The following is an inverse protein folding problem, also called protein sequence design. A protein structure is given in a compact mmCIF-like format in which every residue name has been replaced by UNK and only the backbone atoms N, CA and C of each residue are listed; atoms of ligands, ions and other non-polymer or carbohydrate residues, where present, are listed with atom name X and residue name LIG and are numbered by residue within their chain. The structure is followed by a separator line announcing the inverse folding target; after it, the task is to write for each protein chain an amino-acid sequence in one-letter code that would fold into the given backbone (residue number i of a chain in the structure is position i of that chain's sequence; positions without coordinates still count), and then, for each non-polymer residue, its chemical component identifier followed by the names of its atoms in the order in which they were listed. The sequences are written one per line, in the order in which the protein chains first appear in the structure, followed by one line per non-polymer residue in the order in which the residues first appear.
data_IF_257477041777
#
_entry.id   IF_257477041777
#
_cell.length_a   1.000
_cell.length_b   1.000
_cell.length_c   1.000
_cell.angle_alpha   90.00
_cell.angle_beta   90.00
_cell.angle_gamma   90.00
#
_symmetry.space_group_name_H-M   'P 1'
#
loop_
_entity.id
_entity.type
_entity.pdbx_description
1 polymer ?
#
# COMPACT_ATOMS: atom_id res chain seq x y z
N UNK A 1 25.37 -0.17 -5.64
CA UNK A 1 23.61 0.46 -5.95
C UNK A 1 23.33 -0.15 -7.50
N UNK A 2 23.48 -1.68 -7.30
CA UNK A 2 23.72 -2.49 -8.58
C UNK A 2 23.22 -3.62 -9.01
N UNK A 3 22.89 -3.71 -7.36
CA UNK A 3 21.97 -5.37 -7.31
C UNK A 3 20.95 -5.55 -8.63
N UNK A 4 21.09 -6.27 -9.53
CA UNK A 4 20.39 -6.75 -10.92
C UNK A 4 18.76 -6.95 -9.91
N UNK A 5 17.64 -6.65 -10.40
CA UNK A 5 16.17 -7.36 -10.17
C UNK A 5 16.17 -8.40 -10.07
N UNK A 6 16.23 -8.85 -9.35
CA UNK A 6 15.67 -10.71 -10.12
C UNK A 6 14.73 -10.62 -11.10
N UNK A 7 14.83 -12.07 -11.86
CA UNK A 7 14.50 -12.27 -12.53
C UNK A 7 13.55 -13.69 -12.32
N UNK A 8 11.86 -13.37 -12.61
CA UNK A 8 11.29 -14.43 -12.75
C UNK A 8 11.23 -15.72 -13.93
N UNK A 9 11.94 -16.53 -13.64
CA UNK A 9 11.76 -17.37 -14.68
C UNK A 9 10.53 -17.75 -15.14
N UNK A 10 9.99 -18.22 -16.42
CA UNK A 10 9.24 -18.53 -17.26
C UNK A 10 8.17 -17.42 -17.23
N UNK A 11 8.53 -16.40 -16.97
CA UNK A 11 7.88 -15.23 -17.38
C UNK A 11 7.06 -14.90 -18.68
N UNK A 12 8.15 -15.12 -19.53
CA UNK A 12 7.83 -15.18 -21.50
C UNK A 12 6.89 -16.02 -22.05
N UNK A 13 6.03 -17.31 -21.08
CA UNK A 13 5.12 -17.67 -21.36
C UNK A 13 3.91 -17.01 -21.00
N UNK A 14 3.69 -15.89 -20.32
CA UNK A 14 2.98 -15.36 -20.01
C UNK A 14 2.94 -13.66 -20.40
N UNK A 15 3.51 -13.09 -20.13
CA UNK A 15 4.16 -11.59 -21.07
C UNK A 15 4.32 -11.62 -22.25
N UNK A 16 3.56 -11.09 -23.26
CA UNK A 16 4.43 -11.10 -24.34
C UNK A 16 4.98 -9.21 -24.61
N UNK A 17 4.51 -8.04 -24.14
CA UNK A 17 4.69 -6.90 -24.13
C UNK A 17 4.32 -6.49 -22.75
N UNK A 18 6.06 -6.91 -22.13
CA UNK A 18 6.37 -5.97 -20.87
C UNK A 18 6.34 -4.54 -20.61
N UNK A 19 6.33 -3.67 -21.90
CA UNK A 19 5.82 -1.99 -21.69
C UNK A 19 4.60 -1.99 -21.07
N UNK A 20 3.46 -2.98 -22.41
CA UNK A 20 2.22 -3.16 -21.80
C UNK A 20 1.51 -3.16 -20.65
N UNK A 21 2.48 -4.42 -20.15
CA UNK A 21 1.81 -5.00 -18.76
C UNK A 21 2.58 -3.86 -17.43
N UNK A 22 3.72 -3.41 -17.46
CA UNK A 22 4.03 -2.58 -16.66
C UNK A 22 2.83 -0.87 -17.10
N UNK A 23 2.18 -0.64 -18.08
CA UNK A 23 1.43 0.39 -17.92
C UNK A 23 0.16 -0.16 -17.14
N UNK A 24 -0.07 -1.31 -17.49
CA UNK A 24 -1.37 -1.94 -16.89
C UNK A 24 -1.22 -2.10 -15.63
N UNK A 25 -0.20 -2.58 -14.64
CA UNK A 25 -0.04 -2.54 -13.73
C UNK A 25 -0.01 -1.45 -13.29
N UNK A 26 0.39 -0.09 -13.13
CA UNK A 26 0.66 0.78 -12.79
C UNK A 26 -0.85 1.87 -13.06
N UNK A 27 -1.52 1.29 -13.98
CA UNK A 27 -3.12 1.59 -14.03
C UNK A 27 -3.45 1.26 -12.79
N UNK A 28 -3.56 -0.18 -12.43
CA UNK A 28 -4.36 -1.34 -11.40
C UNK A 28 -3.99 -0.43 -10.39
N UNK A 29 -2.72 -0.37 -10.12
CA UNK A 29 -1.86 0.21 -8.93
C UNK A 29 -2.79 1.65 -8.37
N UNK A 30 -2.89 2.30 -9.10
CA UNK A 30 -3.76 3.73 -9.10
C UNK A 30 -4.81 3.81 -9.20
N UNK A 31 -5.91 3.11 -9.62
CA UNK A 31 -7.32 3.15 -9.93
C UNK A 31 -7.91 2.84 -8.41
N UNK A 32 -8.78 4.09 -8.04
CA UNK A 32 -9.83 4.03 -6.91
C UNK A 32 -11.14 2.95 -7.30
N UNK A 33 -11.42 2.70 -8.51
CA UNK A 33 -12.10 1.63 -9.26
C UNK A 33 -11.65 0.12 -8.79
N UNK A 34 -10.71 -0.27 -8.19
CA UNK A 34 -10.34 -1.56 -7.89
C UNK A 34 -11.16 -1.61 -6.69
N UNK A 35 -10.80 -0.97 -5.85
CA UNK A 35 -12.05 -0.97 -4.56
C UNK A 35 -13.18 -0.94 -4.69
N UNK A 36 -13.67 -1.46 -3.37
CA UNK A 36 -15.00 -1.26 -3.32
C UNK A 36 -15.64 0.40 -3.02
N UNK A 37 -14.79 1.22 -2.15
CA UNK A 37 -15.40 2.56 -2.09
C UNK A 37 -14.29 3.16 -2.23
N UNK A 38 -13.59 3.27 -3.11
CA UNK A 38 -12.67 4.29 -3.87
C UNK A 38 -10.84 4.04 -3.47
N UNK A 39 -10.91 2.82 -2.47
CA UNK A 39 -9.46 2.38 -2.18
C UNK A 39 -8.95 2.13 -3.71
N UNK A 40 -7.20 2.64 -3.60
CA UNK A 40 -7.05 1.64 -4.38
C UNK A 40 -5.12 1.60 -3.73
N UNK A 41 -4.23 0.47 -4.24
CA UNK A 41 -3.33 0.37 -3.35
C UNK A 41 -2.02 1.68 -3.09
N UNK A 42 -2.30 2.60 -4.21
CA UNK A 42 -1.15 4.30 -3.93
C UNK A 42 -2.21 4.79 -2.64
N UNK A 43 -3.55 4.87 -2.48
CA UNK A 43 -3.96 5.09 -0.74
C UNK A 43 -2.92 4.79 -0.01
N UNK A 44 -2.31 3.84 0.16
CA UNK A 44 -1.39 3.93 1.19
C UNK A 44 -0.01 3.58 0.83
N UNK A 45 -0.01 3.69 -0.45
CA UNK A 45 1.50 3.26 -0.74
C UNK A 45 2.15 5.12 -1.54
N UNK A 46 1.44 5.56 -1.60
CA UNK A 46 1.65 6.89 -2.45
C UNK A 46 3.16 8.11 -1.66
N UNK A 47 3.56 7.83 -0.32
CA UNK A 47 4.51 8.66 0.08
C UNK A 47 5.52 7.68 0.32
N UNK A 48 6.40 7.16 -0.74
CA UNK A 48 7.27 6.81 -0.35
C UNK A 48 7.05 5.17 -0.02
N UNK A 49 6.19 4.56 -0.93
CA UNK A 49 6.12 3.25 -0.40
C UNK A 49 4.89 2.93 1.09
N UNK A 50 4.85 4.06 2.32
CA UNK A 50 4.16 4.56 2.75
C UNK A 50 2.91 5.01 3.41
N UNK A 51 2.03 4.68 4.28
CA UNK A 51 0.62 5.50 4.63
C UNK A 51 1.44 6.82 5.44
N UNK A 52 1.26 8.14 5.27
CA UNK A 52 1.64 9.13 5.86
C UNK A 52 0.54 10.20 6.27
N UNK A 53 -0.57 9.48 6.16
CA UNK A 53 -1.54 10.18 6.68
C UNK A 53 -1.60 10.15 8.19
N UNK A 54 -2.40 11.27 8.58
CA UNK A 54 -2.18 11.50 10.31
C UNK A 54 -3.87 10.91 10.91
N UNK A 55 -4.85 10.89 10.13
CA UNK A 55 -6.33 10.55 10.70
C UNK A 55 -6.64 9.12 10.22
N UNK A 56 -7.15 8.20 11.02
CA UNK A 56 -7.99 7.24 11.22
C UNK A 56 -7.08 6.52 11.01
N UNK A 57 -6.01 6.27 11.96
CA UNK A 57 -4.29 5.28 11.50
C UNK A 57 -4.53 4.37 12.49
N UNK A 58 -5.17 4.58 13.38
CA UNK A 58 -5.14 3.65 14.88
C UNK A 58 -6.08 2.44 14.46
N UNK A 59 -5.57 0.94 14.92
CA UNK A 59 -6.36 -0.49 14.65
C UNK A 59 -6.38 -0.51 16.36
N UNK A 60 -7.51 -1.31 17.02
CA UNK A 60 -6.87 -1.92 17.87
C UNK A 60 -6.30 -3.23 17.75
N UNK A 61 -5.98 -3.95 19.06
CA UNK A 61 -4.90 -5.21 19.05
C UNK A 61 -5.36 -6.72 18.41
N UNK A 62 -6.49 -6.36 17.03
CA UNK A 62 -7.11 -7.32 16.30
C UNK A 62 -6.72 -8.64 16.34
N UNK A 63 -5.40 -8.84 15.63
CA UNK A 63 -3.95 -9.78 16.05
C UNK A 63 -4.31 -10.72 17.06
N UNK A 64 -4.36 -10.32 18.16
CA UNK A 64 -4.42 -10.66 19.54
C UNK A 64 -6.18 -11.23 19.81
N UNK A 65 -6.96 -11.17 18.74
CA UNK A 65 -8.20 -11.35 19.67
C UNK A 65 -8.89 -9.92 20.06
N UNK A 66 -8.02 -8.64 20.36
CA UNK A 66 -8.20 -7.30 21.15
C UNK A 66 -9.32 -6.29 19.91
N UNK A 67 -10.37 -6.49 20.28
CA UNK A 67 -11.32 -5.40 19.21
C UNK A 67 -11.64 -4.05 20.36
N UNK A 68 -11.16 -3.85 21.26
CA UNK A 68 -11.17 -2.62 22.20
C UNK A 68 -10.14 -1.33 21.63
N UNK A 69 -10.46 -0.51 21.43
CA UNK A 69 -8.79 0.48 21.46
C UNK A 69 -8.45 0.67 22.64
N UNK A 70 -7.36 0.61 23.14
CA UNK A 70 -6.39 1.22 24.40
C UNK A 70 -7.12 2.67 24.72
N UNK A 71 -6.35 2.58 25.73
CA UNK A 71 -6.63 4.02 26.78
C UNK A 71 -5.02 4.77 26.58
N UNK A 72 -4.97 5.83 26.09
CA UNK A 72 -3.96 6.48 26.45
C UNK A 72 -3.75 7.85 26.84
N UNK A 73 -2.92 8.17 27.38
CA UNK A 73 -3.06 9.62 27.95
C UNK A 73 -4.10 11.26 27.15
N UNK A 74 -4.16 10.42 25.82
CA UNK A 74 -4.56 11.57 24.92
C UNK A 74 -6.74 11.14 25.02
N UNK A 75 -7.00 11.80 25.64
CA UNK A 75 -8.71 11.41 26.22
C UNK A 75 -9.62 10.73 24.86
N UNK A 76 -8.93 10.98 23.28
CA UNK A 76 -9.60 10.77 22.04
C UNK A 76 -8.74 9.79 21.11
N UNK A 77 -8.46 8.83 21.94
CA UNK A 77 -7.30 7.54 20.92
C UNK A 77 -8.78 6.57 20.29
N UNK A 78 -8.27 6.60 19.06
CA UNK A 78 -9.43 5.36 18.29
C UNK A 78 -9.50 5.45 17.19
N UNK A 79 -10.73 5.34 16.29
CA UNK A 79 -11.43 5.26 15.21
C UNK A 79 -11.58 6.72 14.76
N UNK A 80 -11.16 7.21 13.59
CA UNK A 80 -10.85 8.41 13.27
C UNK A 80 -10.05 9.76 13.94
N UNK A 81 -9.14 9.13 14.66
CA UNK A 81 -8.43 10.20 15.96
C UNK A 81 -7.09 10.54 14.97
N UNK A 82 -6.68 11.55 15.19
CA UNK A 82 -5.81 12.76 14.23
C UNK A 82 -4.19 12.33 15.02
N UNK A 83 -3.46 11.31 14.87
CA UNK A 83 -2.33 11.16 15.24
C UNK A 83 -1.64 12.54 15.59
N UNK A 84 -0.87 12.63 16.77
CA UNK A 84 -0.07 13.57 17.00
C UNK A 84 1.41 13.23 17.62
N UNK A 85 2.76 13.89 17.39
CA UNK A 85 4.07 13.86 18.23
C UNK A 85 4.17 13.02 19.55
N UNK A 86 3.24 13.55 20.34
CA UNK A 86 3.08 13.09 21.65
C UNK A 86 2.88 11.12 21.85
N UNK A 87 1.75 11.29 21.56
CA UNK A 87 1.37 9.78 21.19
C UNK A 87 2.39 8.69 20.76
N UNK A 88 3.63 9.13 20.18
CA UNK A 88 4.96 8.47 20.36
C UNK A 88 5.72 8.29 21.40
N UNK A 89 6.30 7.21 21.69
CA UNK A 89 6.21 6.07 21.03
C UNK A 89 5.23 5.31 21.56
N UNK A 90 4.60 4.34 20.93
CA UNK A 90 3.88 3.25 21.48
C UNK A 90 3.72 2.48 22.64
N UNK A 91 5.15 2.66 22.87
CA UNK A 91 5.83 1.93 24.13
C UNK A 91 7.11 2.78 25.00
N UNK A 92 6.58 3.20 25.72
CA UNK A 92 7.58 4.22 26.44
C UNK A 92 8.31 3.46 27.85
N UNK A 93 9.31 3.75 28.31
CA UNK A 93 10.59 3.27 29.25
C UNK A 93 10.63 4.39 30.35
N UNK A 94 10.73 4.24 31.71
CA UNK A 94 11.43 5.26 32.26
C UNK A 94 12.90 6.02 31.88
N UNK A 95 13.65 4.88 31.48
CA UNK A 95 14.93 5.16 30.82
C UNK A 95 14.88 4.28 29.31
N UNK A 96 14.94 5.64 28.55
CA UNK A 96 14.42 4.81 26.65
C UNK A 96 15.70 4.17 26.52
N UNK A 97 17.30 4.57 27.36
CA UNK A 97 18.20 3.36 26.86
C UNK A 97 18.51 2.52 27.96
N UNK A 98 17.29 2.01 28.62
CA UNK A 98 17.49 0.78 29.58
C UNK A 98 16.50 0.15 29.21
N UNK A 99 16.81 -1.14 28.81
CA UNK A 99 15.57 -2.00 28.29
C UNK A 99 15.03 -2.40 29.42
N UNK A 100 14.94 -2.46 30.73
CA UNK A 100 15.11 -3.27 31.97
C UNK A 100 14.79 -2.09 32.76
N UNK A 101 14.28 -1.01 32.00
CA UNK A 101 13.38 0.25 33.56
C UNK A 101 12.16 0.23 33.33
N UNK A 102 11.45 0.87 33.98
CA UNK A 102 9.70 0.62 34.40
C UNK A 102 9.19 1.08 33.23
N UNK A 103 8.19 0.24 32.84
CA UNK A 103 7.65 0.77 31.27
C UNK A 103 6.45 1.83 32.12
N UNK A 104 6.29 2.81 31.45
CA UNK A 104 5.55 4.02 31.78
C UNK A 104 4.06 4.01 30.94
N UNK A 105 4.23 3.34 29.83
CA UNK A 105 3.13 3.33 29.02
C UNK A 105 3.11 2.13 27.85
N UNK A 106 2.14 1.59 27.89
CA UNK A 106 2.37 0.67 26.49
C UNK A 106 1.09 0.45 25.71
N UNK A 107 0.55 -0.16 25.00
CA UNK A 107 -0.09 -0.43 23.82
C UNK A 107 -0.43 -1.25 22.95
N UNK A 108 -1.37 -2.83 22.32
CA UNK A 108 -1.27 -3.64 22.03
C UNK A 108 -2.15 -2.81 20.16
N UNK A 109 -2.58 -1.57 20.76
CA UNK A 109 -3.17 -0.61 19.04
C UNK A 109 -1.95 -0.54 18.26
N UNK A 110 -2.06 -0.37 16.90
CA UNK A 110 -1.14 -0.22 15.80
C UNK A 110 -1.47 1.13 15.12
N UNK A 111 -0.53 1.62 15.13
CA UNK A 111 -0.32 3.16 14.09
C UNK A 111 -0.32 2.58 12.65
N UNK A 112 -1.36 2.18 11.48
CA UNK A 112 -1.35 1.96 10.50
C UNK A 112 -2.33 2.96 9.78
N UNK A 113 -2.86 2.02 8.24
CA UNK A 113 -3.40 2.83 7.09
C UNK A 113 -4.98 2.45 7.25
N UNK A 114 -5.67 3.65 7.25
CA UNK A 114 -7.41 3.59 6.53
C UNK A 114 -7.45 2.96 5.51
N UNK A 115 -8.16 1.99 5.48
CA UNK A 115 -8.68 0.74 4.73
C UNK A 115 -10.39 1.44 3.92
N UNK A 116 -10.92 0.21 3.62
CA UNK A 116 -12.76 0.27 3.26
C UNK A 116 -13.50 0.84 4.52
N UNK A 117 -14.59 1.12 3.97
CA UNK A 117 -16.04 1.29 5.18
C UNK A 117 -16.22 -0.31 5.51
N UNK A 118 -16.27 -0.82 4.62
CA UNK A 118 -17.04 -2.30 4.24
C UNK A 118 -18.58 -2.55 4.45
N UNK A 119 -19.05 -3.71 4.14
CA UNK A 119 -20.24 -4.35 3.49
C UNK A 119 -20.16 -5.33 3.03
N UNK A 120 -20.80 -6.45 2.51
CA UNK A 120 -20.68 -7.27 1.64
C UNK A 120 -21.20 -6.86 0.48
N UNK A 121 -20.37 -8.02 -0.26
CA UNK A 121 -20.31 -7.76 -1.96
C UNK A 121 -21.91 -8.50 -2.24
N UNK A 122 -22.43 -7.38 -3.22
CA UNK A 122 -23.52 -8.40 -3.40
C UNK A 122 -23.59 -8.24 -4.90
N UNK A 123 -23.41 -7.80 -6.23
CA UNK A 123 -22.75 -7.44 -7.74
C UNK A 123 -22.28 -6.78 -8.14
N UNK A 124 -21.79 -7.09 -9.51
CA UNK A 124 -20.81 -6.38 -10.35
C UNK A 124 -21.85 -5.90 -11.39
N UNK A 125 -22.46 -4.43 -11.36
CA UNK A 125 -22.93 -3.78 -12.72
C UNK A 125 -21.73 -3.67 -13.59
N UNK A 126 -22.14 -4.39 -14.53
CA UNK A 126 -20.73 -4.04 -15.69
C UNK A 126 -20.76 -2.39 -16.22
N UNK A 127 -19.73 -2.27 -16.16
CA UNK A 127 -19.77 -0.50 -16.79
C UNK A 127 -20.05 0.67 -15.71
N UNK A 128 -20.60 0.19 -14.52
CA UNK A 128 -21.13 0.93 -13.49
C UNK A 128 -21.02 0.76 -11.82
N UNK A 129 -19.65 -0.39 -11.90
CA UNK A 129 -19.45 -0.38 -10.68
C UNK A 129 -19.67 -2.05 -10.03
N UNK A 130 -19.93 -1.41 -8.67
CA UNK A 130 -20.49 -3.06 -8.10
C UNK A 130 -21.17 -2.86 -6.41
N UNK A 131 -21.98 -3.12 -6.39
CA UNK A 131 -22.98 -3.01 -5.16
C UNK A 131 -22.22 -3.53 -3.77
N UNK A 132 -22.61 -3.06 -2.60
CA UNK A 132 -21.69 -3.02 -1.62
C UNK A 132 -23.64 -3.00 -0.57
N UNK A 133 -23.49 -4.10 0.42
CA UNK A 133 -24.34 -4.51 1.16
C UNK A 133 -24.34 -3.57 2.39
N UNK A 134 -24.71 -3.50 3.76
CA UNK A 134 -24.86 -2.88 4.61
C UNK A 134 -23.56 -3.81 5.54
N UNK A 135 -23.34 -3.09 6.47
CA UNK A 135 -22.19 -3.37 7.34
C UNK A 135 -23.09 -3.32 8.54
N UNK A 136 -22.01 -4.59 9.08
CA UNK A 136 -22.36 -4.59 10.82
C UNK A 136 -21.84 -3.32 11.27
N UNK A 137 -22.15 -3.31 13.17
CA UNK A 137 -21.79 -2.27 14.21
C UNK A 137 -20.35 -2.92 14.20
N UNK A 138 -19.26 -2.55 14.24
CA UNK A 138 -18.30 -3.22 15.09
C UNK A 138 -17.49 -1.53 15.34
N UNK A 139 -16.07 -1.81 16.11
CA UNK A 139 -15.19 -0.81 17.04
C UNK A 139 -14.80 0.71 16.02
N UNK A 140 -15.07 0.59 14.76
CA UNK A 140 -14.73 1.77 14.01
C UNK A 140 -16.09 2.66 14.10
N UNK A 141 -16.63 2.79 14.97
CA UNK A 141 -17.75 3.98 14.75
C UNK A 141 -17.37 5.01 15.30
N UNK A 142 -17.91 6.13 15.40
CA UNK A 142 -17.77 7.56 15.92
C UNK A 142 -19.28 8.12 16.20
N UNK A 143 -19.66 8.26 16.78
CA UNK A 143 -21.10 8.67 17.39
C UNK A 143 -22.01 8.06 16.22
N UNK A 144 -22.38 6.69 16.40
CA UNK A 144 -23.53 5.81 15.43
C UNK A 144 -22.87 5.87 14.08
N UNK A 145 -21.83 6.24 13.87
CA UNK A 145 -21.35 6.37 12.68
C UNK A 145 -20.41 5.54 11.92
N UNK A 146 -20.71 4.71 11.26
CA UNK A 146 -19.16 4.52 10.58
C UNK A 146 -17.70 5.52 9.92
N UNK A 147 -16.81 4.61 10.60
CA UNK A 147 -15.34 5.27 10.07
C UNK A 147 -14.37 4.20 9.37
N UNK A 148 -13.39 4.49 8.52
CA UNK A 148 -12.76 3.38 7.75
C UNK A 148 -12.47 2.36 8.80
N UNK A 149 -12.19 1.14 8.33
CA UNK A 149 -11.39 0.44 9.14
C UNK A 149 -10.26 0.46 8.96
N UNK A 150 -9.17 0.31 10.16
CA UNK A 150 -7.42 0.52 9.87
C UNK A 150 -7.21 -0.77 10.11
N UNK A 151 -6.21 -1.35 8.95
CA UNK A 151 -5.12 -2.18 9.05
C UNK A 151 -4.63 -2.72 9.98
N UNK A 152 -5.16 -3.84 10.83
CA UNK A 152 -4.06 -4.54 11.96
C UNK A 152 -2.21 -4.68 11.60
N UNK A 153 -2.53 -3.69 10.78
CA UNK A 153 -0.70 -4.16 10.32
C UNK A 153 -0.17 -2.81 9.71
N UNK A 154 0.79 -1.88 9.89
CA UNK A 154 1.28 -0.76 9.40
C UNK A 154 1.47 -1.27 7.61
N UNK A 155 1.15 -0.04 6.51
CA UNK A 155 1.59 -0.47 5.22
C UNK A 155 3.12 -0.47 5.35
N UNK A 156 3.91 -1.23 4.35
CA UNK A 156 5.26 -1.03 4.19
C UNK A 156 5.90 -0.43 3.13
N UNK A 157 7.05 -0.46 3.09
CA UNK A 157 7.11 0.89 2.17
C UNK A 157 7.70 -0.17 0.85
N UNK A 158 6.83 0.39 -0.71
CA UNK A 158 7.09 -0.42 -1.78
C UNK A 158 8.60 -0.05 -2.27
N UNK A 159 9.70 0.53 -2.06
CA UNK A 159 10.79 0.80 -2.35
C UNK A 159 11.60 -0.55 -1.59
N UNK A 160 11.98 -1.31 -2.74
CA UNK A 160 13.21 -2.69 -2.57
C UNK A 160 12.61 -3.57 -2.16
N UNK A 161 10.99 -3.68 -2.33
CA UNK A 161 9.87 -4.49 -2.34
C UNK A 161 10.42 -5.75 -2.93
N UNK A 162 10.97 -5.66 -3.98
CA UNK A 162 11.34 -6.42 -5.26
C UNK A 162 12.73 -7.14 -5.10
N UNK A 163 13.63 -6.85 -4.03
CA UNK A 163 14.33 -7.77 -3.06
C UNK A 163 13.70 -8.74 -2.18
N UNK A 164 13.17 -8.90 -1.37
CA UNK A 164 12.14 -9.50 -0.60
C UNK A 164 12.29 -11.09 -0.91
N UNK A 165 12.71 -12.10 -0.69
CA UNK A 165 12.92 -13.13 -1.05
C UNK A 165 11.39 -13.81 -0.19
N UNK A 166 10.39 -13.16 0.48
CA UNK A 166 8.92 -12.93 1.24
C UNK A 166 8.49 -11.90 1.47
N UNK A 167 7.62 -11.29 1.45
CA UNK A 167 7.32 -9.84 1.85
C UNK A 167 6.68 -10.14 2.79
N UNK A 168 5.95 -11.04 3.34
CA UNK A 168 5.32 -11.33 4.41
C UNK A 168 5.61 -12.63 5.53
N UNK A 169 5.60 -11.92 6.90
CA UNK A 169 6.00 -13.77 7.22
C UNK A 169 5.17 -14.56 8.04
N UNK A 170 3.57 -14.14 7.55
CA UNK A 170 2.79 -15.20 8.48
C UNK A 170 2.32 -15.99 7.09
N UNK A 171 3.26 -16.23 6.05
CA UNK A 171 2.88 -17.27 5.39
C UNK A 171 2.10 -17.13 3.86
N UNK A 172 1.89 -15.33 3.21
CA UNK A 172 1.59 -14.31 2.59
C UNK A 172 2.80 -14.61 1.52
N UNK A 173 2.20 -13.32 0.62
CA UNK A 173 3.15 -13.15 -0.23
C UNK A 173 4.21 -14.14 -0.95
N UNK A 174 3.66 -15.48 -1.13
CA UNK A 174 4.75 -16.57 -1.69
C UNK A 174 6.01 -16.11 -2.73
N UNK A 175 7.27 -16.63 -2.38
CA UNK A 175 8.18 -16.01 -3.40
C UNK A 175 7.93 -17.31 -4.51
N UNK A 176 7.21 -18.15 -4.49
CA UNK A 176 6.62 -18.27 -5.86
C UNK A 176 5.15 -18.15 -5.72
N UNK A 177 4.59 -17.73 -7.30
CA UNK A 177 3.26 -17.27 -7.26
C UNK A 177 2.49 -18.31 -8.14
N UNK A 178 1.28 -18.46 -7.60
CA UNK A 178 1.02 -19.75 -8.34
C UNK A 178 -0.55 -19.03 -9.24
N UNK A 179 -0.69 -17.60 -9.53
CA UNK A 179 -1.50 -16.91 -10.57
C UNK A 179 -2.86 -16.98 -9.74
N UNK A 180 -2.59 -17.30 -8.50
CA UNK A 180 -4.28 -17.14 -7.83
C UNK A 180 -4.57 -16.61 -6.68
N UNK A 181 -3.31 -16.93 -5.57
CA UNK A 181 -3.52 -16.82 -3.92
C UNK A 181 -2.04 -16.13 -3.53
N UNK A 182 -2.00 -15.66 -2.33
CA UNK A 182 -0.56 -14.88 -1.94
C UNK A 182 -0.12 -16.22 -1.17
N UNK A 183 -0.65 -17.07 -1.39
CA UNK A 183 0.37 -18.34 -0.46
C UNK A 183 0.75 -19.06 -1.13
N UNK A 184 1.32 -19.41 -3.08
CA UNK A 184 1.84 -20.12 -3.44
C UNK A 184 1.79 -21.59 -3.67
N UNK A 185 2.80 -22.40 -3.25
CA UNK A 185 2.72 -24.30 -3.19
C UNK A 185 1.71 -24.64 -2.22
N UNK A 186 0.99 -23.43 -1.16
CA UNK A 186 0.31 -23.93 0.07
C UNK A 186 -1.39 -23.77 0.35
N UNK A 187 -1.57 -23.59 -1.40
CA UNK A 187 -2.50 -23.18 -1.70
C UNK A 187 -2.60 -24.18 -3.25
N UNK A 188 -3.65 -25.68 -2.59
CA UNK A 188 -3.29 -26.62 -3.57
C UNK A 188 -4.34 -26.29 -4.53
N UNK A 189 -5.24 -25.39 -4.50
CA UNK A 189 -6.66 -25.73 -5.38
C UNK A 189 -6.11 -24.32 -6.31
N UNK A 190 -4.94 -24.19 -6.33
CA UNK A 190 -3.94 -22.73 -7.24
C UNK A 190 -3.91 -22.98 -8.59
N UNK A 191 -5.30 -22.77 -9.77
CA UNK A 191 -5.29 -23.04 -10.74
C UNK A 191 -5.67 -22.05 -11.87
N UNK A 192 -5.38 -21.82 -13.15
CA UNK A 192 -5.42 -21.31 -14.08
C UNK A 192 -6.12 -22.15 -15.21
N UNK A 193 -6.94 -21.03 -16.00
CA UNK A 193 -7.81 -21.65 -17.11
C UNK A 193 -6.41 -21.45 -18.80
N UNK A 194 -6.06 -22.58 -19.14
CA UNK A 194 -5.26 -22.68 -20.20
C UNK A 194 -6.39 -22.67 -21.19
N UNK A 195 -6.14 -22.09 -22.59
CA UNK A 195 -6.50 -22.43 -24.05
C UNK A 195 -5.71 -22.96 -24.98
N UNK A 196 -6.30 -24.18 -25.16
CA UNK A 196 -5.39 -25.32 -25.51
C UNK A 196 -6.14 -24.93 -27.29
N UNK A 197 -5.02 -25.72 -28.37
CA UNK A 197 -4.82 -25.08 -29.63
C UNK A 197 -6.57 -25.87 -30.60
N UNK A 198 -7.08 -26.98 -30.03
CA UNK A 198 -8.35 -27.34 -30.19
C UNK A 198 -9.45 -26.56 -30.01
N UNK A 199 -9.35 -25.54 -29.29
CA UNK A 199 -10.37 -24.66 -28.36
C UNK A 199 -11.02 -25.00 -27.47
N UNK A 200 -10.07 -26.21 -26.21
CA UNK A 200 -10.48 -26.74 -25.58
C UNK A 200 -10.16 -25.77 -23.84
N UNK A 201 -10.31 -25.96 -22.79
CA UNK A 201 -9.74 -25.60 -21.44
C UNK A 201 -9.27 -26.74 -20.38
N UNK A 202 -7.76 -25.98 -20.36
CA UNK A 202 -7.41 -27.04 -18.85
C UNK A 202 -7.00 -26.03 -18.25
N UNK A 203 -7.79 -26.36 -17.29
CA UNK A 203 -6.83 -26.05 -15.64
C UNK A 203 -5.25 -26.47 -15.28
N UNK A 204 -4.74 -25.83 -15.17
CA UNK A 204 -3.12 -25.82 -15.49
C UNK A 204 -2.56 -25.08 -13.76
N UNK A 205 -1.74 -25.51 -13.14
CA UNK A 205 -0.94 -24.82 -12.17
C UNK A 205 0.22 -24.04 -12.78
N UNK A 206 0.08 -23.11 -12.11
CA UNK A 206 1.58 -21.79 -11.86
C UNK A 206 2.40 -22.01 -10.84
N UNK A 207 3.86 -21.87 -11.20
CA UNK A 207 4.55 -21.66 -10.47
C UNK A 207 5.98 -20.99 -10.68
N UNK A 208 5.50 -19.67 -10.68
CA UNK A 208 6.90 -18.23 -10.78
C UNK A 208 7.42 -18.25 -9.67
N UNK A 209 9.22 -18.18 -9.93
CA UNK A 209 9.47 -18.21 -8.66
C UNK A 209 10.47 -16.34 -8.92
N UNK A 210 10.61 -15.94 -7.68
CA UNK A 210 11.13 -14.60 -7.61
C UNK A 210 10.17 -13.33 -8.05
N UNK A 211 8.51 -14.22 -7.34
CA UNK A 211 7.31 -13.80 -7.68
C UNK A 211 6.48 -13.36 -6.37
N UNK A 212 7.39 -12.57 -5.48
CA UNK A 212 6.71 -12.35 -4.31
C UNK A 212 5.71 -11.21 -4.00
N UNK A 213 6.13 -10.29 -4.86
CA UNK A 213 5.56 -9.22 -5.40
C UNK A 213 3.81 -9.49 -5.79
N UNK A 214 4.38 -10.28 -7.03
CA UNK A 214 2.77 -11.02 -7.58
C UNK A 214 2.32 -11.38 -6.72
N UNK A 215 2.63 -12.38 -5.90
CA UNK A 215 1.70 -13.16 -4.96
C UNK A 215 1.31 -12.54 -3.81
N UNK A 216 2.27 -11.31 -3.19
CA UNK A 216 1.64 -9.71 -2.07
C UNK A 216 0.21 -9.29 -2.74
N UNK A 217 0.47 -8.91 -4.09
CA UNK A 217 -0.68 -7.72 -4.82
C UNK A 217 -2.02 -8.88 -5.15
N UNK A 218 -2.42 -9.95 -4.95
CA UNK A 218 -3.25 -10.73 -5.10
C UNK A 218 -4.07 -11.12 -3.85
N UNK A 219 -3.73 -10.24 -2.75
CA UNK A 219 -4.19 -10.48 -1.45
C UNK A 219 -5.41 -9.14 -1.48
N UNK A 220 -4.54 -7.71 -1.10
CA UNK A 220 -5.62 -6.46 -1.03
C UNK A 220 -6.95 -6.43 -1.81
N UNK A 221 -7.04 -6.50 -3.01
CA UNK A 221 -8.06 -5.82 -4.00
C UNK A 221 -9.03 -6.68 -3.52
N UNK A 222 -9.72 -7.76 -2.61
CA UNK A 222 -10.38 -8.67 -1.96
C UNK A 222 -10.52 -8.55 -0.30
N UNK A 223 -9.74 -8.01 0.30
CA UNK A 223 -9.55 -7.87 1.55
C UNK A 223 -10.26 -6.46 1.97
N UNK A 224 -11.38 -7.37 3.27
CA UNK A 224 -12.75 -6.40 3.48
C UNK A 224 -12.53 -5.29 4.72
N UNK A 225 -10.78 -5.26 4.74
CA UNK A 225 -10.29 -4.24 5.82
C UNK A 225 -9.52 -3.45 4.50
N UNK A 226 -8.43 -4.08 3.50
CA UNK A 226 -8.05 -2.98 2.82
C UNK A 226 -8.80 -2.04 1.94
N UNK A 227 -9.48 -2.77 1.04
CA UNK A 227 -10.16 -2.20 -0.24
C UNK A 227 -11.71 -3.07 -0.70
N UNK A 228 -11.68 -3.54 -0.19
CA UNK A 228 -12.94 -4.44 -0.92
C UNK A 228 -14.29 -4.79 0.13
N UNK A 229 -15.19 -4.97 -0.65
CA UNK A 229 -16.72 -5.50 0.22
C UNK A 229 -16.40 -6.84 0.38
N UNK A 230 -16.43 -7.59 1.42
CA UNK A 230 -16.28 -8.93 1.81
C UNK A 230 -17.09 -9.88 0.84
N UNK A 231 -16.55 -11.10 0.68
CA UNK A 231 -17.27 -12.30 -0.29
C UNK A 231 -16.69 -11.77 -1.34
N UNK A 232 -16.13 -10.84 -1.82
CA UNK A 232 -16.31 -10.68 -3.52
C UNK A 232 -14.38 -11.78 -3.85
N UNK A 233 -15.22 -12.10 -4.97
CA UNK A 233 -14.03 -12.78 -5.77
C UNK A 233 -12.99 -12.16 -6.75
N UNK A 234 -11.56 -12.77 -7.18
CA UNK A 234 -11.17 -12.10 -8.39
C UNK A 234 -11.30 -12.41 -9.36
N UNK A 235 -12.61 -13.39 -9.79
CA UNK A 235 -13.50 -13.43 -10.93
C UNK A 235 -14.45 -12.04 -11.03
N UNK A 236 -15.31 -12.14 -10.07
CA UNK A 236 -15.90 -10.70 -9.51
C UNK A 236 -14.99 -9.43 -10.24
N UNK A 237 -13.57 -9.49 -9.79
CA UNK A 237 -13.07 -8.05 -9.86
C UNK A 237 -12.59 -8.29 -11.29
N UNK A 238 -12.52 -9.22 -11.93
CA UNK A 238 -11.96 -9.28 -13.37
C UNK A 238 -13.32 -9.00 -14.58
N UNK A 239 -14.68 -9.52 -13.57
CA UNK A 239 -15.78 -8.89 -14.53
C UNK A 239 -16.19 -7.19 -14.42
N UNK A 240 -15.78 -6.94 -13.24
CA UNK A 240 -16.05 -5.49 -12.63
C UNK A 240 -15.04 -4.63 -13.84
N UNK A 241 -13.53 -4.75 -14.32
CA UNK A 241 -12.22 -3.93 -14.41
C UNK A 241 -12.65 -4.35 -15.76
N UNK A 242 -12.20 -5.48 -16.49
CA UNK A 242 -12.01 -5.89 -17.69
C UNK A 242 -12.87 -5.05 -18.87
N UNK A 243 -13.99 -4.50 -18.93
CA UNK A 243 -14.89 -3.63 -19.35
C UNK A 243 -14.60 -2.02 -19.39
N UNK A 244 -13.71 -2.06 -18.03
CA UNK A 244 -14.17 -0.47 -17.68
C UNK A 244 -12.31 0.43 -18.51
N UNK A 245 -12.42 1.88 -18.48
CA UNK A 245 -11.57 1.93 -18.94
C UNK A 245 -10.35 2.69 -17.43
N UNK A 246 -9.51 2.12 -17.24
CA UNK A 246 -8.48 2.52 -16.48
C UNK A 246 -8.41 3.82 -16.16
N UNK A 247 -8.22 4.31 -14.66
CA UNK A 247 -8.27 5.30 -14.32
C UNK A 247 -10.07 6.49 -14.58
N UNK A 248 -11.09 6.01 -15.04
CA UNK A 248 -11.89 7.08 -15.44
C UNK A 248 -12.07 8.12 -14.72
N UNK A 249 -11.50 8.22 -13.75
CA UNK A 249 -12.11 9.15 -12.84
C UNK A 249 -11.09 9.96 -12.15
N UNK A 250 -9.74 9.72 -12.77
CA UNK A 250 -8.26 10.21 -12.09
C UNK A 250 -8.28 11.41 -13.78
N UNK A 251 -7.13 11.96 -13.22
CA UNK A 251 -6.37 12.73 -14.18
C UNK A 251 -5.22 12.27 -14.40
N UNK A 252 -4.57 12.18 -15.19
CA UNK A 252 -3.65 11.48 -15.93
C UNK A 252 -2.32 12.59 -16.35
N UNK A 253 -1.41 12.71 -15.60
CA UNK A 253 -0.45 13.71 -15.94
C UNK A 253 0.51 13.76 -17.18
N UNK A 254 0.48 14.75 -18.04
CA UNK A 254 0.80 14.72 -19.52
C UNK A 254 2.70 14.52 -19.36
N UNK A 255 2.92 14.02 -18.06
CA UNK A 255 4.46 13.88 -18.36
C UNK A 255 4.43 12.66 -17.57
N UNK A 256 3.68 11.86 -17.17
CA UNK A 256 3.82 10.75 -16.57
C UNK A 256 4.70 9.86 -16.99
N UNK A 257 5.68 9.18 -16.28
CA UNK A 257 6.86 8.63 -16.91
C UNK A 257 6.71 6.47 -17.70
N UNK A 258 5.41 6.68 -17.33
CA UNK A 258 4.76 5.53 -17.95
C UNK A 258 3.33 5.28 -18.95
N UNK A 259 2.31 6.13 -18.39
CA UNK A 259 0.87 6.04 -18.33
C UNK A 259 0.69 7.60 -19.78
N UNK A 260 1.79 8.43 -19.68
CA UNK A 260 1.46 9.60 -20.72
C UNK A 260 0.92 9.51 -22.59
N UNK A 261 1.98 8.05 -22.63
CA UNK A 261 1.70 7.46 -23.80
C UNK A 261 0.02 7.12 -24.34
N UNK A 262 -0.38 6.24 -22.66
CA UNK A 262 -1.72 5.76 -22.92
C UNK A 262 -2.40 6.95 -22.51
N UNK A 263 -2.32 7.85 -21.87
CA UNK A 263 -3.18 8.80 -21.62
C UNK A 263 -4.10 9.89 -22.66
N UNK A 264 -5.35 9.43 -22.76
CA UNK A 264 -6.86 10.17 -23.20
C UNK A 264 -6.41 11.70 -23.60
N UNK A 265 -6.88 12.20 -24.94
CA UNK A 265 -6.69 13.28 -24.66
C UNK A 265 -7.99 13.59 -24.10
N UNK A 266 -7.45 15.07 -23.16
CA UNK A 266 -8.33 15.93 -21.78
C UNK A 266 -7.95 15.20 -20.87
N UNK A 267 -7.07 14.29 -20.53
CA UNK A 267 -5.79 13.92 -19.32
C UNK A 267 -7.02 12.85 -18.49
N UNK A 268 -8.31 13.10 -18.84
CA UNK A 268 -9.39 12.44 -17.67
C UNK A 268 -9.04 10.35 -18.26
N UNK A 269 -8.07 9.41 -17.62
CA UNK A 269 -7.80 8.23 -17.97
C UNK A 269 -7.73 7.95 -18.86
N UNK A 270 -7.36 6.32 -19.15
CA UNK A 270 -6.39 6.12 -20.18
C UNK A 270 -7.73 5.67 -21.50
N UNK A 271 -6.69 5.54 -22.74
CA UNK A 271 -7.49 5.08 -23.87
C UNK A 271 -8.15 4.02 -24.37
N UNK A 272 -7.21 2.94 -23.53
CA UNK A 272 -7.42 1.27 -23.94
C UNK A 272 -8.51 1.42 -22.23
N UNK A 273 -8.88 0.23 -23.12
CA UNK A 273 -9.72 -0.58 -21.49
C UNK A 273 -8.81 -1.68 -21.01
N UNK A 274 -9.14 -2.01 -19.45
CA UNK A 274 -8.28 -3.21 -19.57
C UNK A 274 -8.14 -4.18 -19.88
N UNK A 275 -9.33 -4.40 -20.21
CA UNK A 275 -9.49 -6.13 -21.36
C UNK A 275 -8.36 -5.67 -22.63
N UNK A 276 -8.68 -4.71 -23.42
CA UNK A 276 -7.52 -4.61 -24.24
C UNK A 276 -5.86 -4.22 -23.91
N UNK A 277 -5.47 -3.70 -22.84
CA UNK A 277 -4.56 -4.00 -22.22
C UNK A 277 -3.82 -4.95 -21.72
N UNK A 278 -4.49 -5.90 -21.82
CA UNK A 278 -4.99 -7.68 -21.06
C UNK A 278 -4.43 -8.30 -22.58
N UNK A 279 -5.44 -8.40 -23.32
CA UNK A 279 -4.96 -8.64 -24.59
C UNK A 279 -3.75 -7.67 -25.07
N UNK A 280 -3.33 -6.63 -25.29
CA UNK A 280 -1.92 -6.17 -25.91
C UNK A 280 -0.72 -7.16 -24.94
N UNK A 281 -0.56 -7.41 -23.92
CA UNK A 281 0.28 -7.81 -22.62
C UNK A 281 0.52 -9.12 -22.71
N UNK A 282 -0.38 -9.78 -22.60
CA UNK A 282 -0.39 -11.46 -21.99
C UNK A 282 -0.65 -12.47 -23.38
N UNK A 283 -0.10 -13.28 -23.44
CA UNK A 283 -0.02 -14.54 -24.29
C UNK A 283 -1.99 -15.11 -24.51
N UNK A 284 -2.03 -15.27 -25.85
CA UNK A 284 -3.92 -15.30 -25.64
C UNK A 284 -3.99 -16.74 -25.01
N UNK A 285 -3.23 -17.47 -25.14
CA UNK A 285 -3.58 -18.98 -24.64
C UNK A 285 -4.05 -19.01 -22.99
N UNK A 286 -4.34 -17.58 -22.44
CA UNK A 286 -4.54 -17.42 -20.91
C UNK A 286 -5.68 -16.23 -20.92
N UNK A 287 -6.12 -16.30 -22.33
CA UNK A 287 -7.64 -14.76 -22.07
C UNK A 287 -8.56 -15.21 -23.49
N UNK A 288 -7.90 -16.29 -24.68
CA UNK A 288 -8.47 -16.03 -26.18
C UNK A 288 -9.19 -17.10 -26.06
N UNK A 289 -10.06 -17.86 -24.76
CA UNK A 289 -11.32 -18.67 -24.96
C UNK A 289 -12.34 -18.26 -25.31
N UNK A 290 -13.22 -18.51 -25.74
CA UNK A 290 -14.54 -18.39 -26.09
C UNK A 290 -15.80 -18.87 -24.99
N UNK A 291 -15.27 -19.97 -24.22
CA UNK A 291 -16.04 -20.49 -23.09
C UNK A 291 -16.06 -20.08 -21.94
N UNK A 292 -17.00 -20.27 -21.38
CA UNK A 292 -17.79 -19.96 -20.24
C UNK A 292 -17.56 -20.93 -19.07
N UNK A 293 -16.97 -20.74 -18.24
CA UNK A 293 -16.68 -22.02 -16.71
C UNK A 293 -17.55 -21.01 -15.66
N UNK A 294 -18.38 -21.76 -14.90
CA UNK A 294 -18.88 -21.38 -13.69
C UNK A 294 -19.65 -19.57 -14.17
N UNK A 295 -19.98 -19.89 -15.15
CA UNK A 295 -20.73 -18.45 -15.71
C UNK A 295 -19.90 -17.02 -16.00
N UNK A 296 -18.06 -17.74 -15.77
CA UNK A 296 -17.27 -16.05 -16.11
C UNK A 296 -16.55 -16.78 -17.37
N UNK A 297 -15.99 -15.92 -18.21
CA UNK A 297 -15.09 -15.84 -19.32
C UNK A 297 -13.22 -16.28 -18.69
N UNK A 298 -12.66 -16.57 -19.64
CA UNK A 298 -10.75 -16.77 -19.31
C UNK A 298 -10.49 -15.95 -18.72
N UNK A 299 -10.61 -14.80 -19.37
CA UNK A 299 -9.97 -13.91 -18.79
C UNK A 299 -10.56 -13.07 -17.27
N UNK A 300 -11.91 -13.32 -16.90
CA UNK A 300 -12.27 -13.06 -15.62
C UNK A 300 -11.58 -14.02 -14.76
N UNK A 301 -11.56 -15.14 -14.92
CA UNK A 301 -11.32 -16.41 -14.26
C UNK A 301 -9.04 -16.09 -13.87
N UNK A 302 -8.95 -15.79 -15.08
CA UNK A 302 -7.74 -15.48 -14.84
C UNK A 302 -7.29 -14.15 -14.69
N UNK A 303 -8.30 -13.37 -14.08
CA UNK A 303 -7.54 -11.80 -13.47
C UNK A 303 -6.84 -11.88 -12.19
N UNK A 304 -6.71 -12.95 -11.37
CA UNK A 304 -5.19 -12.91 -10.40
C UNK A 304 -3.94 -12.85 -10.87
N UNK A 305 -4.13 -13.62 -12.06
CA UNK A 305 -2.45 -14.22 -12.81
C UNK A 305 -2.44 -12.54 -13.70
N UNK A 306 -3.39 -11.64 -14.34
CA UNK A 306 -2.88 -10.80 -14.99
C UNK A 306 -2.56 -9.28 -14.50
N UNK A 307 -3.53 -9.81 -13.05
CA UNK A 307 -3.07 -8.69 -12.12
C UNK A 307 -1.83 -8.74 -11.39
N UNK A 308 -1.54 -10.11 -10.85
CA UNK A 308 -0.14 -9.90 -10.21
C UNK A 308 1.20 -9.72 -10.79
N UNK A 309 1.19 -10.18 -11.90
CA UNK A 309 2.18 -10.48 -12.80
C UNK A 309 2.33 -8.18 -13.62
N UNK A 310 1.31 -8.31 -13.77
CA UNK A 310 1.46 -6.33 -14.20
C UNK A 310 1.99 -5.41 -12.69
N UNK A 311 1.18 -6.03 -11.48
CA UNK A 311 1.44 -5.07 -10.53
C UNK A 311 3.47 -5.65 -9.99
N UNK A 312 3.54 -7.06 -10.36
CA UNK A 312 5.02 -7.08 -10.02
C UNK A 312 5.91 -6.22 -10.76
N UNK A 313 5.72 -6.31 -12.56
CA UNK A 313 6.18 -5.62 -13.34
C UNK A 313 6.28 -4.13 -13.14
N UNK A 314 5.19 -3.64 -12.14
CA UNK A 314 5.56 -2.33 -12.35
C UNK A 314 6.19 -1.92 -11.22
N UNK A 315 6.15 -2.68 -10.03
CA UNK A 315 7.06 -2.90 -8.76
C UNK A 315 8.04 -2.58 -8.74
N UNK A 316 8.95 -3.74 -9.81
CA UNK A 316 10.15 -3.93 -10.25
C UNK A 316 10.08 -3.25 -11.69
N UNK A 317 9.94 -1.87 -11.76
CA UNK A 317 10.31 -0.88 -12.72
C UNK A 317 10.81 0.49 -12.10
N UNK A 318 12.40 0.49 -12.81
CA UNK A 318 12.99 1.64 -12.66
C UNK A 318 12.99 3.00 -12.46
N UNK A 319 11.29 2.90 -13.07
CA UNK A 319 11.19 4.58 -12.23
C UNK A 319 10.54 4.81 -11.23
N UNK A 320 10.51 3.50 -10.38
CA UNK A 320 9.94 3.58 -9.23
C UNK A 320 11.34 3.49 -8.09
N UNK A 321 12.46 3.35 -8.93
CA UNK A 321 13.60 3.06 -7.81
C UNK A 321 14.23 4.82 -7.61
N UNK A 322 13.21 6.07 -7.43
CA UNK A 322 13.50 7.17 -7.48
C UNK A 322 14.33 8.03 -8.24
N UNK A 323 14.25 9.30 -8.97
CA UNK A 323 15.28 9.96 -8.97
C UNK A 323 16.29 10.62 -8.38
N UNK A 324 17.12 9.41 -7.16
CA UNK A 324 18.30 9.57 -6.53
C UNK A 324 19.92 9.58 -7.37
N UNK A 325 19.21 10.21 -8.64
CA UNK A 325 20.65 10.70 -9.66
C UNK A 325 19.88 11.54 -10.74
N UNK A 326 20.00 13.29 -9.80
CA UNK A 326 20.69 14.31 -10.40
C UNK A 326 21.64 14.07 -10.25
N UNK A 327 22.99 14.01 -11.14
CA UNK A 327 24.25 14.39 -10.71
C UNK A 327 24.74 15.49 -11.12
N UNK A 328 25.17 16.68 -10.65
CA UNK A 328 25.40 17.72 -11.02
C UNK A 328 26.28 18.31 -12.06
N UNK A 329 25.47 18.79 -13.82
CA UNK A 329 26.45 18.94 -14.74
C UNK A 329 25.44 18.30 -16.01
N UNK A 330 24.18 19.36 -16.05
CA UNK A 330 23.91 19.46 -18.10
C UNK A 330 23.22 20.39 -17.74
N UNK A 331 23.78 22.06 -17.29
CA UNK A 331 23.24 22.82 -18.35
C UNK A 331 24.70 23.74 -18.85
N UNK A 332 23.71 23.13 -20.29
CA UNK A 332 24.78 24.26 -21.63
C UNK A 332 23.88 24.77 -21.59
N UNK A 333 23.95 25.98 -21.80
CA UNK A 333 22.87 27.52 -22.86
C UNK A 333 23.61 26.90 -24.31
N UNK A 334 22.68 26.72 -25.12
CA UNK A 334 22.53 27.33 -26.26
C UNK A 334 22.66 28.83 -26.47
N UNK A 335 23.56 29.61 -26.55
CA UNK A 335 23.64 31.05 -27.30
C UNK A 335 23.74 31.25 -28.24
N UNK A 336 22.24 31.51 -29.05
CA UNK A 336 21.93 31.88 -30.13
C UNK A 336 22.84 33.47 -30.05
N UNK A 337 23.70 33.64 -31.02
CA UNK A 337 24.26 34.85 -31.35
C UNK A 337 23.22 36.03 -32.07
N UNK A 338 23.14 37.32 -32.28
CA UNK A 338 23.04 38.08 -32.64
C UNK A 338 23.93 39.14 -32.23
N UNK A 339 24.69 39.71 -33.27
CA UNK A 339 25.28 40.99 -33.30
C UNK A 339 25.04 42.76 -33.47
N UNK A 340 25.39 43.26 -33.08
CA UNK A 340 25.71 44.48 -33.43
C UNK A 340 24.39 45.82 -33.15
N UNK A 341 24.63 47.01 -32.60
CA UNK A 341 25.83 47.59 -32.55
C UNK A 341 25.51 48.84 -31.69
N UNK A 342 26.71 49.38 -30.89
CA UNK A 342 26.82 50.33 -29.82
C UNK A 342 26.35 51.60 -29.71
N UNK A 343 25.98 52.25 -28.74
CA UNK A 343 26.03 54.30 -28.38
C UNK A 343 26.38 54.20 -26.64
N UNK A 344 27.08 55.30 -26.57
CA UNK A 344 27.94 55.19 -25.21
C UNK A 344 26.77 56.24 -24.71
N UNK A 345 26.86 56.78 -23.37
CA UNK A 345 26.67 57.56 -22.64
C UNK A 345 27.04 57.15 -21.35
N UNK A 346 27.32 58.18 -19.95
CA UNK A 346 27.89 57.99 -18.57
C UNK A 346 26.97 58.21 -17.73
N UNK A 347 27.21 57.91 -16.27
CA UNK A 347 26.09 57.33 -15.05
C UNK A 347 25.26 58.33 -14.30
N UNK A 348 24.19 57.47 -13.33
CA UNK A 348 23.55 58.01 -12.24
C UNK A 348 23.33 56.88 -11.92
N UNK A 349 22.36 56.65 -10.32
CA UNK A 349 22.46 55.08 -9.79
C UNK A 349 21.57 54.98 -9.57
N UNK A 350 21.17 53.51 -8.85
CA UNK A 350 20.63 53.03 -8.19
C UNK A 350 19.41 52.43 -8.07
N UNK A 351 18.88 50.74 -8.46
CA UNK A 351 17.74 50.18 -7.96
C UNK A 351 18.24 49.04 -8.52
N UNK A 352 18.32 47.73 -7.54
CA UNK A 352 18.76 46.70 -7.53
C UNK A 352 17.27 46.12 -7.79
N UNK A 353 16.80 45.23 -8.75
CA UNK A 353 15.69 44.50 -9.10
C UNK A 353 16.24 42.73 -8.89
N UNK A 354 15.72 42.18 -8.03
CA UNK A 354 16.44 40.37 -8.22
C UNK A 354 15.28 40.06 -8.59
N UNK A 355 15.56 39.53 -9.89
CA UNK A 355 14.36 38.44 -10.38
C UNK A 355 14.75 37.49 -9.42
N UNK A 356 13.65 36.77 -9.17
CA UNK A 356 13.36 36.04 -8.38
C UNK A 356 12.61 34.47 -9.52
N UNK A 357 14.00 33.88 -9.28
CA UNK A 357 13.45 32.05 -9.83
C UNK A 357 12.47 31.57 -8.68
N UNK A 358 11.52 30.99 -9.39
CA UNK A 358 10.38 30.30 -8.52
C UNK A 358 10.94 28.67 -8.77
N UNK A 359 10.79 28.02 -7.89
CA UNK A 359 11.15 26.20 -8.12
C UNK A 359 9.24 26.24 -7.24
N UNK A 360 9.07 25.14 -8.26
CA UNK A 360 7.32 25.25 -7.86
C UNK A 360 7.46 24.00 -6.31
N UNK A 361 6.58 24.40 -5.38
CA UNK A 361 6.12 23.45 -4.44
C UNK A 361 5.11 23.42 -3.66
N UNK A 362 4.11 22.46 -3.57
CA UNK A 362 2.93 22.19 -3.23
C UNK A 362 2.83 22.43 -1.80
N UNK A 363 2.70 24.04 -1.05
CA UNK A 363 2.68 23.97 -0.12
C UNK A 363 0.88 24.50 0.28
N UNK A 364 0.41 23.74 1.23
CA UNK A 364 -0.69 24.57 1.78
C UNK A 364 -0.52 25.11 2.54
N UNK A 365 -1.23 26.59 2.84
CA UNK A 365 -1.31 27.58 3.59
C UNK A 365 -1.79 27.21 5.49
N UNK A 366 -1.09 27.54 5.62
CA UNK A 366 -1.13 27.51 7.34
C UNK A 366 -0.66 28.93 8.00
N UNK A 367 -1.74 29.34 8.64
CA UNK A 367 -1.32 31.14 9.29
C UNK A 367 -0.33 30.70 10.64
N UNK A 368 1.05 31.28 11.01
CA UNK A 368 1.04 31.12 12.02
C UNK A 368 0.85 31.94 13.00
N UNK A 369 0.57 31.05 14.77
CA UNK A 369 0.35 31.98 16.09
C UNK A 369 1.43 33.05 16.55
N UNK A 370 1.39 33.55 17.16
CA UNK A 370 2.09 34.64 17.52
C UNK A 370 2.89 34.57 18.75
N UNK A 371 4.12 34.48 18.54
CA UNK A 371 4.82 34.20 20.16
C UNK A 371 4.47 35.03 21.66
N UNK A 372 4.30 34.53 22.68
CA UNK A 372 3.84 35.34 23.78
C UNK A 372 5.01 34.57 24.51
N UNK A 373 6.04 35.04 25.03
CA UNK A 373 6.77 34.76 25.87
C UNK A 373 6.71 34.90 27.54
N UNK A 374 6.44 33.93 28.21
CA UNK A 374 6.28 34.16 29.15
C UNK A 374 7.49 32.82 30.37
N UNK A 375 8.78 33.57 30.79
CA UNK A 375 9.52 32.77 31.56
C UNK A 375 8.71 32.42 33.29
N UNK A 376 8.46 31.40 34.26
CA UNK A 376 8.53 31.54 35.17
C UNK A 376 9.36 30.24 35.52
N UNK A 377 9.90 30.95 36.55
CA UNK A 377 11.68 29.86 37.11
C UNK A 377 11.17 28.88 38.34
N UNK A 378 11.32 27.48 38.38
CA UNK A 378 10.86 26.98 39.57
C UNK A 378 12.37 26.56 40.21
N UNK A 379 12.79 26.80 41.71
CA UNK A 379 13.78 26.25 42.66
C UNK A 379 13.56 24.74 42.84
N UNK A 380 14.66 24.13 43.16
CA UNK A 380 14.07 22.85 43.81
C UNK A 380 13.89 23.09 45.59
N UNK A 381 13.52 21.90 45.56
CA UNK A 381 13.16 21.43 47.18
C UNK A 381 13.96 20.10 47.05
N UNK A 382 14.91 20.18 48.03
CA UNK A 382 15.80 18.84 48.75
C UNK A 382 14.66 17.99 49.44
N UNK A 383 15.42 17.08 49.79
CA UNK A 383 14.38 15.61 50.80
C UNK A 383 14.55 16.07 52.12
N UNK A 384 13.76 14.72 52.88
CA UNK A 384 14.25 13.99 53.57
C UNK A 384 12.70 13.12 54.14
N UNK A 385 12.77 12.47 55.52
CA UNK A 385 13.08 10.57 55.01
C UNK A 385 12.23 9.88 55.55
N UNK A 386 12.57 8.50 55.51
CA UNK A 386 12.42 7.58 56.38
C UNK A 386 11.24 6.75 56.61
N UNK A 387 10.65 5.77 56.95
CA UNK A 387 10.06 4.81 57.69
C UNK A 387 10.27 3.06 56.70
N UNK A 388 10.98 2.39 58.05
CA UNK A 388 10.93 0.88 57.92
C UNK A 388 9.83 0.63 58.74
N UNK A 389 9.32 -0.60 57.82
CA UNK A 389 8.87 -2.19 58.66
C UNK A 389 8.62 -3.15 57.71
N UNK A 390 9.59 -4.06 57.63
CA UNK A 390 9.62 -5.33 58.15
C UNK A 390 8.22 -6.35 58.13
N UNK A 391 8.41 -7.68 57.79
CA UNK A 391 7.51 -8.57 57.25
C UNK A 391 7.96 -9.82 56.11
N UNK A 392 8.12 -10.46 56.41
CA UNK A 392 8.23 -11.98 56.69
C UNK A 392 8.12 -12.81 55.77
N UNK A 393 9.06 -14.35 56.04
CA UNK A 393 9.60 -15.51 55.06
C UNK A 393 8.21 -16.00 54.44
N UNK A 394 8.60 -16.45 53.25
CA UNK A 394 7.72 -17.74 53.03
C UNK A 394 8.59 -18.52 51.68
N UNK A 395 9.24 -19.31 52.19
CA UNK A 395 10.42 -20.34 51.35
C UNK A 395 9.13 -20.77 50.39
N UNK A 396 9.48 -21.34 49.00
CA UNK A 396 8.62 -21.89 48.12
C UNK A 396 9.63 -22.97 47.10
N UNK A 397 9.86 -24.08 47.52
CA UNK A 397 10.48 -24.98 46.42
C UNK A 397 9.83 -25.23 45.47
N UNK A 398 10.46 -25.94 44.39
CA UNK A 398 9.77 -26.63 43.15
C UNK A 398 8.99 -27.67 43.38
N UNK A 399 7.89 -28.42 43.03
CA UNK A 399 7.98 -29.98 42.52
C UNK A 399 8.30 -30.14 41.23
N UNK A 400 8.90 -30.74 41.13
CA UNK A 400 9.60 -31.88 40.14
C UNK A 400 7.88 -33.01 39.15
N UNK A 401 8.15 -32.87 38.09
CA UNK A 401 7.47 -34.13 36.62
C UNK A 401 7.06 -35.13 37.65
N UNK A 402 6.44 -35.84 37.40
CA UNK A 402 5.83 -37.20 36.93
C UNK A 402 5.85 -37.86 35.68
N UNK A 403 5.99 -38.89 35.12
CA UNK A 403 6.91 -39.60 34.27
C UNK A 403 4.96 -40.21 33.56
N UNK A 404 4.69 -40.31 32.61
CA UNK A 404 4.16 -41.63 31.41
C UNK A 404 3.06 -42.28 31.98
N UNK A 405 2.60 -42.07 31.28
CA UNK A 405 1.25 -42.81 31.07
C UNK A 405 0.82 -43.53 29.20
N UNK A 406 1.36 -44.21 29.05
CA UNK A 406 1.02 -45.06 27.46
C UNK A 406 -0.70 -44.83 27.97
N UNK A 407 -1.50 -45.03 26.52
CA UNK A 407 -2.59 -46.03 26.23
C UNK A 407 -3.18 -45.71 24.72
N UNK A 408 -2.89 -45.88 23.63
CA UNK A 408 -3.65 -46.07 22.75
C UNK A 408 -5.07 -46.31 22.45
N UNK A 409 -5.81 -45.87 21.81
CA UNK A 409 -7.16 -45.98 21.10
C UNK A 409 -7.23 -44.97 19.71
#
# INVERSE_FOLDING_TARGET
RDQPIPTTPGLEQFVRNKPVAIALGKALFWDMKVGSDGQACASCHFAAGADNRMKNQISPGLRGGDTAFGTTPARDWGPNYTLQESDFPLHRLADPLDRDSDVLFTTNDVVSSAGTFEGDFIRVKRKAGEKCGQRDPDSFMVHGKFVRKVEPRNTPTTINAVFNFRNFWDGRASNVFNGVSPFGPRDPDARVLQANADGSLSWVKVALENASLASQAVGPPLSDFEMSCGNKTFRDLGRKLVSMRPLADQDVHAADSVLAAYRRPGGKGLKHTYGQLIRAAFDPRWWDSRQVVDGYSQIEHNFPLFWGLAIQLYACDPALRGHAGVGPGAHRPLLRRCRHPARRLRPLPGAATRTRHLPEQWEMHQLPPRAGAHRRRVHPARPEPGGRDRGAHGRGRCPRRPQRRRRSL
#
